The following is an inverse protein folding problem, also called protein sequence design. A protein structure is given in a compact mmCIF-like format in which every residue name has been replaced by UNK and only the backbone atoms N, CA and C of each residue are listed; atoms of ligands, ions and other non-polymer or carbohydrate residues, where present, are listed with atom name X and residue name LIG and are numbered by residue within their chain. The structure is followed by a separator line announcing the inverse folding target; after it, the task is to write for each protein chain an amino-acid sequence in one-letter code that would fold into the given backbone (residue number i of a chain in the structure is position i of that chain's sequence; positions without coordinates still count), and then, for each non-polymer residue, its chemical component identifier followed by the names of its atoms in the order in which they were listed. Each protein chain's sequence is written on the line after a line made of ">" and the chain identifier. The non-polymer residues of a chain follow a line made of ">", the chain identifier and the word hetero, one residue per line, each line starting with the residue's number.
data_IF_088298650479
#
_entry.id   IF_088298650479
#
_cell.length_a   1.000
_cell.length_b   1.000
_cell.length_c   1.000
_cell.angle_alpha   90.00
_cell.angle_beta   90.00
_cell.angle_gamma   90.00
#
_symmetry.space_group_name_H-M   'P 1'
#
loop_
_entity.id
_entity.type
_entity.pdbx_description
1 polymer ?
#
# COMPACT_ATOMS: atom_id res chain seq x y z
N UNK A 1 8.15 19.90 -3.40
CA UNK A 1 9.23 18.64 -3.79
C UNK A 1 8.92 17.41 -4.21
N UNK A 2 9.73 17.11 -5.29
CA UNK A 2 9.29 16.21 -5.84
C UNK A 2 10.01 14.44 -4.92
N UNK A 3 8.83 13.41 -5.40
CA UNK A 3 9.11 12.35 -4.51
C UNK A 3 10.95 11.61 -5.48
N UNK A 4 11.35 12.11 -6.23
CA UNK A 4 12.37 11.87 -6.67
C UNK A 4 13.71 12.44 -6.27
N UNK A 5 13.34 13.89 -5.65
CA UNK A 5 14.31 14.52 -4.95
C UNK A 5 14.48 14.22 -4.03
N UNK A 6 13.20 13.58 -3.07
CA UNK A 6 13.41 13.16 -1.84
C UNK A 6 13.95 12.20 -1.81
N UNK A 7 14.16 10.92 -2.24
CA UNK A 7 15.03 9.83 -3.01
C UNK A 7 16.49 10.22 -2.32
N UNK A 8 16.72 11.00 -3.76
CA UNK A 8 18.61 11.53 -3.42
C UNK A 8 18.64 12.10 -2.06
N UNK A 9 18.27 12.27 -0.82
CA UNK A 9 18.70 13.55 -0.01
C UNK A 9 19.36 11.85 0.47
N UNK A 10 20.65 12.11 0.83
CA UNK A 10 21.47 11.18 1.68
C UNK A 10 21.25 10.96 3.30
N UNK A 11 20.39 12.30 4.15
CA UNK A 11 20.72 12.06 5.68
C UNK A 11 19.39 12.74 5.76
N UNK A 12 18.15 12.31 5.08
CA UNK A 12 16.77 12.42 5.63
C UNK A 12 16.35 12.64 6.76
N UNK A 13 16.17 14.35 7.10
CA UNK A 13 15.06 14.56 8.21
C UNK A 13 13.65 14.11 8.73
N UNK A 14 13.37 14.10 9.54
CA UNK A 14 11.67 13.23 10.21
C UNK A 14 10.66 13.35 9.21
N UNK A 15 10.44 15.13 8.58
CA UNK A 15 10.35 15.71 8.00
C UNK A 15 9.86 14.84 6.71
N UNK A 16 11.38 15.01 5.93
CA UNK A 16 11.26 14.34 4.54
C UNK A 16 11.14 12.90 4.33
N UNK A 17 11.60 11.97 5.58
CA UNK A 17 11.15 10.80 5.79
C UNK A 17 9.65 10.74 5.76
N UNK A 18 8.72 11.05 6.15
CA UNK A 18 7.13 11.21 6.32
C UNK A 18 6.54 11.69 5.13
N UNK A 19 7.00 12.32 4.61
CA UNK A 19 6.78 13.38 3.13
C UNK A 19 7.15 12.23 2.49
N UNK A 20 8.24 11.83 2.26
CA UNK A 20 9.04 10.90 1.21
C UNK A 20 8.01 8.99 1.41
N UNK A 21 7.66 9.10 2.63
CA UNK A 21 6.43 7.83 2.88
C UNK A 21 5.43 8.06 2.42
N UNK A 22 4.56 8.95 2.55
CA UNK A 22 3.43 9.50 2.14
C UNK A 22 3.55 9.38 0.75
N UNK A 23 4.29 10.02 0.04
CA UNK A 23 4.70 10.10 -1.19
C UNK A 23 4.44 8.49 -2.23
N UNK A 24 5.07 7.54 -1.50
CA UNK A 24 5.41 6.05 -2.24
C UNK A 24 3.70 5.68 -1.79
N UNK A 25 3.07 5.99 -0.66
CA UNK A 25 1.61 5.46 -0.55
C UNK A 25 0.95 5.70 -1.34
N UNK A 26 1.20 7.12 -1.58
CA UNK A 26 0.42 7.72 -3.13
C UNK A 26 0.15 7.10 -4.28
N UNK A 27 1.41 7.39 -4.17
CA UNK A 27 2.03 6.59 -5.43
C UNK A 27 1.30 4.99 -5.79
N UNK A 28 1.58 4.33 -5.04
CA UNK A 28 1.24 3.05 -5.00
C UNK A 28 -0.37 3.10 -5.17
N UNK A 29 -1.00 3.87 -4.15
CA UNK A 29 -2.30 4.23 -4.43
C UNK A 29 -2.95 4.49 -5.71
N UNK A 30 -2.58 5.69 -6.25
CA UNK A 30 -2.83 6.48 -8.08
C UNK A 30 -2.60 4.61 -8.88
N UNK A 31 -1.60 4.03 -8.71
CA UNK A 31 -1.10 3.19 -9.70
C UNK A 31 -2.28 2.21 -9.48
N UNK A 32 -2.78 1.37 -8.37
CA UNK A 32 -3.84 0.55 -8.08
C UNK A 32 -5.28 1.49 -8.91
N UNK A 33 -5.58 2.56 -8.46
CA UNK A 33 -6.49 3.45 -8.61
C UNK A 33 -6.92 3.77 -9.97
N UNK A 34 -5.88 3.98 -10.76
CA UNK A 34 -5.68 4.75 -12.10
C UNK A 34 -5.83 3.32 -13.24
N UNK A 35 -5.24 2.01 -12.83
CA UNK A 35 -4.78 0.66 -13.78
C UNK A 35 -5.07 -0.38 -12.96
N UNK A 36 -5.98 -1.04 -12.05
CA UNK A 36 -6.46 -1.93 -11.45
C UNK A 36 -6.21 -3.43 -12.17
N UNK A 37 -6.27 -3.23 -13.52
CA UNK A 37 -5.88 -4.11 -14.39
C UNK A 37 -4.03 -5.15 -14.52
N UNK A 38 -3.70 -3.95 -14.53
CA UNK A 38 -1.67 -4.40 -13.73
C UNK A 38 -1.77 -4.99 -12.66
N UNK A 39 -2.40 -5.15 -11.79
CA UNK A 39 -2.45 -6.07 -10.22
C UNK A 39 -3.86 -6.89 -10.38
N UNK A 40 -4.24 -7.54 -11.12
CA UNK A 40 -5.14 -8.78 -11.29
C UNK A 40 -5.30 -9.81 -10.36
N UNK A 41 -3.97 -9.99 -9.85
CA UNK A 41 -4.31 -11.06 -8.27
C UNK A 41 -4.83 -9.95 -7.44
N UNK A 42 -4.62 -8.54 -7.44
CA UNK A 42 -5.45 -7.89 -6.72
C UNK A 42 -6.61 -7.81 -5.56
N UNK A 43 -6.82 -7.67 -7.07
CA UNK A 43 -8.52 -7.47 -7.31
C UNK A 43 -9.40 -9.10 -7.06
N UNK A 44 -8.51 -9.97 -7.56
CA UNK A 44 -8.37 -11.46 -6.98
C UNK A 44 -8.83 -11.37 -5.92
N UNK A 45 -7.69 -10.89 -4.90
CA UNK A 45 -7.70 -11.45 -3.62
C UNK A 45 -8.86 -10.49 -2.88
N UNK A 46 -9.11 -9.36 -3.11
CA UNK A 46 -9.80 -8.36 -2.65
C UNK A 46 -11.56 -8.88 -2.99
N UNK A 47 -12.00 -9.63 -4.10
CA UNK A 47 -13.23 -9.94 -4.50
C UNK A 47 -13.22 -11.41 -3.61
N UNK A 48 -11.87 -12.11 -3.46
CA UNK A 48 -12.27 -13.37 -2.97
C UNK A 48 -12.46 -12.59 -1.39
N UNK A 49 -12.43 -11.92 -0.46
CA UNK A 49 -12.13 -11.46 0.26
C UNK A 49 -13.81 -10.79 0.56
N UNK A 50 -14.51 -10.45 -0.27
CA UNK A 50 -15.93 -9.73 -0.27
C UNK A 50 -16.08 -7.69 -1.01
N UNK A 51 -14.51 -7.63 -0.80
CA UNK A 51 -14.45 -6.52 -1.30
C UNK A 51 -13.88 -5.97 -2.43
N UNK A 52 -13.90 -4.74 -2.68
CA UNK A 52 -14.00 -4.63 -4.11
C UNK A 52 -12.86 -3.47 -4.00
N UNK A 53 -12.07 -2.77 -5.50
CA UNK A 53 -11.23 -2.44 -5.78
C UNK A 53 -11.36 -0.73 -5.23
N UNK A 54 -13.03 -0.24 -5.25
CA UNK A 54 -13.09 0.57 -4.71
C UNK A 54 -13.05 1.02 -3.48
N UNK A 55 -13.11 -0.12 -2.51
CA UNK A 55 -13.80 0.16 -1.26
C UNK A 55 -12.17 0.19 -0.29
N UNK A 56 -11.47 0.89 -0.96
CA UNK A 56 -10.31 1.04 -0.01
C UNK A 56 -9.29 1.00 -1.15
N UNK A 57 -8.16 1.70 -0.52
CA UNK A 57 -6.50 1.87 -1.35
C UNK A 57 -5.76 0.93 -0.74
N UNK A 58 -4.57 0.53 -1.71
CA UNK A 58 -3.28 0.07 -1.75
C UNK A 58 -2.70 1.24 -1.40
N UNK A 59 -1.81 1.00 -0.08
CA UNK A 59 -0.61 1.89 0.83
C UNK A 59 0.10 1.30 0.50
N UNK A 60 0.71 0.14 0.54
CA UNK A 60 2.22 -0.53 0.11
C UNK A 60 1.97 -1.84 -0.84
N UNK A 61 2.94 -1.72 -1.88
CA UNK A 61 3.01 -2.54 -2.37
C UNK A 61 4.33 -2.98 -3.39
N UNK A 62 4.84 -4.72 -2.86
CA UNK A 62 6.46 -4.48 -3.07
C UNK A 62 6.17 -5.89 -4.09
N UNK A 63 7.47 -6.40 -4.71
CA UNK A 63 7.59 -7.94 -5.60
C UNK A 63 8.94 -8.09 -4.96
N UNK A 64 8.90 -9.53 -4.86
CA UNK A 64 10.16 -10.39 -5.18
C UNK A 64 10.30 -11.48 -6.08
N UNK A 65 11.45 -11.29 -7.25
CA UNK A 65 10.82 -12.70 -8.19
C UNK A 65 11.02 -13.98 -7.08
N UNK A 66 10.13 -14.91 -7.59
CA UNK A 66 10.61 -16.65 -7.15
C UNK A 66 10.02 -17.18 -8.17
N UNK A 67 10.85 -19.02 -8.08
CA UNK A 67 10.45 -19.95 -9.02
C UNK A 67 9.37 -20.22 -9.46
N UNK A 68 8.32 -19.72 -9.13
CA UNK A 68 6.71 -20.27 -9.25
C UNK A 68 5.86 -18.73 -9.65
N UNK A 69 6.67 -17.80 -9.79
CA UNK A 69 5.89 -16.48 -10.13
C UNK A 69 6.59 -14.88 -9.54
N UNK A 70 5.73 -14.20 -9.24
CA UNK A 70 6.52 -13.11 -7.74
C UNK A 70 5.15 -13.01 -6.94
N UNK A 71 6.31 -13.21 -5.44
CA UNK A 71 5.74 -12.66 -4.42
C UNK A 71 5.44 -11.30 -4.63
N UNK A 72 4.40 -10.94 -3.75
CA UNK A 72 3.55 -9.69 -3.46
C UNK A 72 3.43 -9.42 -2.14
N UNK A 73 4.19 -8.54 -1.45
CA UNK A 73 3.74 -8.31 -0.16
C UNK A 73 3.71 -6.64 0.11
N UNK A 74 2.40 -6.41 1.23
CA UNK A 74 1.87 -4.90 1.18
C UNK A 74 0.91 -5.07 2.17
N UNK A 75 0.37 -3.31 2.56
CA UNK A 75 -0.91 -3.27 2.83
C UNK A 75 -2.00 -2.82 2.13
N UNK A 76 -3.02 -3.46 2.56
CA UNK A 76 -4.37 -2.57 1.70
C UNK A 76 -5.24 -2.11 2.91
N UNK A 77 -5.73 -0.83 2.78
CA UNK A 77 -6.45 -0.29 3.70
C UNK A 77 -8.03 0.06 3.04
N UNK A 78 -8.75 -0.52 4.19
CA UNK A 78 -10.43 -0.31 3.60
C UNK A 78 -10.74 0.79 3.69
N UNK A 79 -12.32 1.39 3.43
CA UNK A 79 -12.37 2.54 3.51
C UNK A 79 -13.19 2.87 5.04
N UNK A 80 -13.38 1.49 5.68
CA UNK A 80 -13.93 1.69 7.06
C UNK A 80 -12.30 1.14 7.83
N UNK A 81 -11.25 2.07 7.24
CA UNK A 81 -9.94 2.21 8.41
C UNK A 81 -9.44 0.58 9.21
N UNK A 82 -10.07 -0.81 8.23
CA UNK A 82 -9.28 -1.56 8.70
C UNK A 82 -7.85 -2.09 7.81
N UNK A 83 -6.71 -2.28 8.01
CA UNK A 83 -5.47 -2.83 7.88
C UNK A 83 -5.57 -3.87 7.13
N UNK A 84 -5.12 -4.38 6.44
CA UNK A 84 -5.21 -5.94 5.75
C UNK A 84 -3.49 -6.23 5.89
N UNK A 85 -2.16 -6.63 5.87
CA UNK A 85 -1.30 -7.29 5.05
C UNK A 85 -1.44 -8.45 4.36
N UNK A 86 -1.22 -8.29 3.23
CA UNK A 86 -1.05 -9.70 2.27
C UNK A 86 -0.06 -10.09 1.94
N UNK A 87 0.45 -11.47 1.96
CA UNK A 87 1.32 -12.10 1.37
C UNK A 87 0.90 -13.23 0.21
N UNK A 88 1.00 -12.81 -1.18
CA UNK A 88 0.28 -13.39 -2.36
C UNK A 88 1.46 -14.32 -3.39
N UNK A 89 1.36 -15.14 -3.75
CA UNK A 89 2.25 -15.24 -5.09
C UNK A 89 1.43 -14.96 -6.28
N UNK A 90 2.09 -14.73 -7.15
CA UNK A 90 1.04 -14.29 -8.89
C UNK A 90 1.96 -14.83 -9.93
N UNK A 91 1.70 -15.06 -10.85
CA UNK A 91 2.39 -16.05 -12.17
C UNK A 91 2.94 -14.48 -12.99
N UNK A 92 4.06 -15.35 -13.38
CA UNK A 92 4.70 -13.85 -13.69
C UNK A 92 4.61 -13.60 -14.96
N UNK A 93 3.54 -14.34 -16.16
CA UNK A 93 3.37 -13.71 -16.78
C UNK A 93 2.32 -12.92 -17.51
N UNK A 94 0.82 -13.66 -16.71
CA UNK A 94 -0.66 -13.17 -16.50
C UNK A 94 -0.77 -12.18 -15.47
N UNK A 95 0.38 -12.08 -14.72
CA UNK A 95 -0.30 -11.75 -12.92
C UNK A 95 -1.19 -12.33 -12.31
N UNK A 96 -1.69 -12.98 -12.73
CA UNK A 96 -2.82 -13.84 -12.20
C UNK A 96 -2.40 -14.85 -10.85
N UNK A 97 -3.59 -14.58 -9.80
CA UNK A 97 -3.26 -14.99 -8.19
C UNK A 97 -3.01 -16.80 -8.20
N UNK A 98 -1.71 -16.72 -8.19
CA UNK A 98 -1.38 -17.99 -7.60
C UNK A 98 -1.95 -18.85 -6.45
N UNK A 99 -1.06 -18.04 -5.51
CA UNK A 99 -2.05 -18.44 -4.11
C UNK A 99 -2.23 -16.99 -2.97
N UNK A 100 -2.74 -17.21 -1.58
CA UNK A 100 -2.82 -16.37 -1.14
C UNK A 100 -2.25 -17.15 0.27
N UNK A 101 -0.85 -16.47 0.51
CA UNK A 101 0.09 -17.19 2.22
C UNK A 101 -0.67 -16.26 2.97
N UNK A 102 -0.72 -15.07 2.43
CA UNK A 102 -1.37 -14.29 4.27
C UNK A 102 -2.38 -13.45 3.63
N UNK A 103 -3.35 -13.63 4.64
CA UNK A 103 -4.34 -12.09 4.28
C UNK A 103 -5.05 -11.90 5.85
N UNK A 104 -4.21 -11.20 6.25
CA UNK A 104 -4.64 -10.88 8.04
C UNK A 104 -5.06 -9.23 8.87
N UNK A 105 -5.60 -9.27 9.10
CA UNK A 105 -6.16 -7.68 10.07
C UNK A 105 -5.21 -7.46 10.56
N UNK A 106 -4.63 -6.49 10.92
CA UNK A 106 -3.49 -5.94 11.28
C UNK A 106 -4.02 -4.61 12.67
N UNK A 107 -3.25 -3.87 13.08
CA UNK A 107 -3.61 -3.08 14.03
C UNK A 107 -2.37 -2.02 13.78
N UNK A 108 -1.67 -1.02 12.60
CA UNK A 108 -0.66 -0.32 13.10
C UNK A 108 -0.58 0.97 14.32
N UNK A 109 0.30 1.27 14.41
CA UNK A 109 0.72 2.55 15.51
C UNK A 109 -0.30 3.44 14.68
N UNK A 110 -0.93 4.36 15.40
CA UNK A 110 -1.59 5.40 15.31
C UNK A 110 -0.77 6.72 16.25
N UNK A 111 -0.06 7.35 15.26
CA UNK A 111 0.67 8.60 16.15
C UNK A 111 1.05 9.84 15.65
N UNK A 112 0.67 10.75 15.33
CA UNK A 112 1.55 11.83 14.48
C UNK A 112 2.87 12.64 15.07
N UNK A 113 3.24 11.77 16.48
CA UNK A 113 4.20 13.01 16.96
C UNK A 113 5.00 11.54 17.72
N UNK A 114 6.13 10.74 17.18
CA UNK A 114 6.70 9.67 17.55
C UNK A 114 7.96 9.98 17.74
N UNK A 115 8.24 10.41 18.79
CA UNK A 115 10.03 10.69 18.94
C UNK A 115 10.94 9.78 17.84
N UNK A 116 11.94 10.89 17.48
CA UNK A 116 12.54 10.03 16.35
C UNK A 116 12.11 9.37 15.10
N UNK A 117 10.70 9.48 14.93
CA UNK A 117 9.78 8.94 13.81
C UNK A 117 9.11 10.27 13.08
N UNK A 118 8.44 10.70 13.77
CA UNK A 118 7.14 11.44 13.44
C UNK A 118 5.90 10.80 13.51
N UNK A 119 5.28 11.16 12.35
CA UNK A 119 4.02 10.48 11.84
C UNK A 119 4.27 8.86 11.36
N UNK A 120 3.47 8.12 12.23
CA UNK A 120 3.52 6.82 11.95
C UNK A 120 2.76 6.49 10.57
N UNK A 121 3.41 4.85 10.08
CA UNK A 121 3.29 4.25 9.12
C UNK A 121 1.47 4.39 9.08
N UNK A 122 0.56 3.71 9.86
CA UNK A 122 -0.88 4.02 9.95
C UNK A 122 -1.43 5.41 10.30
N UNK A 123 -0.85 6.07 10.48
CA UNK A 123 -1.25 7.78 10.40
C UNK A 123 -1.29 8.12 8.88
N UNK A 124 -0.05 8.46 8.94
CA UNK A 124 0.25 8.66 7.33
C UNK A 124 -0.85 7.51 6.24
N UNK A 125 -1.27 6.85 6.34
CA UNK A 125 -2.08 5.90 5.45
C UNK A 125 -3.45 6.42 5.67
N UNK A 126 -4.05 6.61 7.04
CA UNK A 126 -5.22 7.42 7.15
C UNK A 126 -5.43 8.63 6.73
N UNK A 127 -4.33 9.30 6.92
CA UNK A 127 -4.50 10.82 5.97
C UNK A 127 -4.43 10.70 4.48
N UNK A 128 -4.15 9.72 4.07
CA UNK A 128 -4.16 9.32 2.52
C UNK A 128 -5.38 9.01 2.18
N UNK A 129 -5.67 7.46 3.14
CA UNK A 129 -7.32 7.63 2.89
C UNK A 129 -8.36 8.87 3.15
N UNK A 130 -8.69 9.62 4.03
CA UNK A 130 -9.68 10.62 4.24
C UNK A 130 -9.18 11.82 3.13
N UNK A 131 -8.02 12.24 2.21
CA UNK A 131 -7.47 13.18 1.35
C UNK A 131 -8.63 11.96 0.14
N UNK A 132 -8.68 10.80 -0.03
CA UNK A 132 -8.99 10.34 -0.84
C UNK A 132 -10.75 10.31 -1.10
N UNK A 133 -11.25 10.07 0.55
CA UNK A 133 -13.14 10.67 0.72
C UNK A 133 -13.37 12.19 0.79
N UNK A 134 -12.24 13.21 0.66
CA UNK A 134 -12.47 14.32 0.49
C UNK A 134 -12.75 14.69 -1.42
N UNK A 135 -12.43 13.80 -2.04
CA UNK A 135 -12.60 13.85 -3.59
C UNK A 135 -13.77 13.41 -4.42
N UNK A 136 -14.59 12.38 -3.78
CA UNK A 136 -15.53 12.01 -4.23
C UNK A 136 -17.08 12.88 -3.80
#
# INVERSE_FOLDING_TARGET
>A
MDIEQLRQVRNKNVQQQNQLKYLEMKQEAESFCGQPDIYPWLVAVLLKHGLRPSDGLLVSCSSVPEQEGNEWIGVWITGDRRFFEFDVMADRASGELLRVDAWEEFSPEMSAHRRGIGETFGYLALRLLTAYESLE
#
